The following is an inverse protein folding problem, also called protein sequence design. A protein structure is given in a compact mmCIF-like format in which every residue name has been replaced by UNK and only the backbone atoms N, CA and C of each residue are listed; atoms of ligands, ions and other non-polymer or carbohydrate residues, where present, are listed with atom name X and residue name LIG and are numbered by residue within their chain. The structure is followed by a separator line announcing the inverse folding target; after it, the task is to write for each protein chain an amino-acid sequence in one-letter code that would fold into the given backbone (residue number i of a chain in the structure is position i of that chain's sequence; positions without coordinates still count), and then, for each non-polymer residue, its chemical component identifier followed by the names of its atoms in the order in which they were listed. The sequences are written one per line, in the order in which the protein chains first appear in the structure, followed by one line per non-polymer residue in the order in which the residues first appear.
data_IF_026612303931
#
_entry.id   IF_026612303931
#
_cell.length_a   1.000
_cell.length_b   1.000
_cell.length_c   1.000
_cell.angle_alpha   90.00
_cell.angle_beta   90.00
_cell.angle_gamma   90.00
#
_symmetry.space_group_name_H-M   'P 1'
#
loop_
_entity.id
_entity.type
_entity.pdbx_description
1 polymer ?
#
# COMPACT_ATOMS: atom_id res chain seq x y z
N UNK A 1 41.77 -26.74 11.84
CA UNK A 1 40.37 -26.73 10.88
C UNK A 1 39.70 -25.23 11.62
N UNK A 2 40.24 -23.86 10.90
CA UNK A 2 39.73 -23.30 11.22
C UNK A 2 38.55 -22.64 10.33
N UNK A 3 37.24 -22.96 11.35
CA UNK A 3 36.11 -22.59 10.04
C UNK A 3 36.33 -20.64 10.46
N UNK A 4 36.46 -20.12 9.36
CA UNK A 4 35.82 -18.29 9.35
C UNK A 4 34.97 -18.38 9.11
N UNK A 5 34.28 -18.13 10.10
CA UNK A 5 32.47 -17.44 10.26
C UNK A 5 32.44 -16.16 9.63
N UNK A 6 32.23 -16.24 8.47
CA UNK A 6 31.91 -14.43 7.82
C UNK A 6 30.99 -13.74 8.58
N UNK A 7 31.14 -13.21 9.45
CA UNK A 7 30.32 -12.14 9.97
C UNK A 7 29.07 -11.68 9.12
N UNK A 8 28.31 -12.43 9.36
CA UNK A 8 26.29 -11.78 8.58
C UNK A 8 26.47 -10.17 8.46
N UNK A 9 27.51 -9.59 7.39
CA UNK A 9 26.26 -8.02 7.85
C UNK A 9 25.29 -8.06 7.54
N UNK A 10 24.40 -7.25 8.26
CA UNK A 10 23.22 -6.71 8.00
C UNK A 10 23.47 -5.87 6.80
N UNK A 11 22.08 -6.20 5.50
CA UNK A 11 22.01 -5.74 4.19
C UNK A 11 21.29 -4.76 4.30
N UNK A 12 21.67 -3.10 4.21
CA UNK A 12 21.47 -2.39 4.16
C UNK A 12 21.63 -2.00 2.45
N UNK A 13 20.05 -0.90 2.42
CA UNK A 13 19.83 -0.63 1.18
C UNK A 13 19.31 1.22 1.52
N UNK A 14 19.54 1.68 0.29
CA UNK A 14 18.75 3.25 0.18
C UNK A 14 18.13 3.09 -0.59
N UNK A 15 16.89 2.38 -0.79
CA UNK A 15 15.48 2.76 -1.35
C UNK A 15 14.64 3.67 -1.56
N UNK A 16 14.83 4.43 -2.42
CA UNK A 16 13.71 5.59 -2.20
C UNK A 16 12.62 4.45 -3.19
N UNK A 17 11.51 4.93 -2.35
CA UNK A 17 10.09 3.99 -2.81
C UNK A 17 9.27 4.76 -3.41
N UNK A 18 9.44 6.38 -3.47
CA UNK A 18 8.12 6.89 -3.80
C UNK A 18 9.30 8.13 -4.64
N UNK A 19 9.45 7.41 -5.98
CA UNK A 19 9.75 8.20 -7.24
C UNK A 19 8.86 8.14 -8.27
N UNK A 20 7.70 9.67 -8.22
CA UNK A 20 6.96 9.57 -8.79
C UNK A 20 6.95 9.27 -10.84
N UNK A 21 8.27 10.07 -10.95
CA UNK A 21 9.03 9.77 -12.19
C UNK A 21 9.77 9.06 -12.79
N UNK A 22 9.71 7.72 -12.35
CA UNK A 22 10.02 6.69 -12.79
C UNK A 22 9.53 5.37 -13.69
N UNK A 23 10.71 5.05 -14.97
CA UNK A 23 9.59 4.16 -15.64
C UNK A 23 9.13 3.45 -15.05
N UNK A 24 7.85 2.76 -16.11
CA UNK A 24 6.99 1.89 -15.66
C UNK A 24 7.73 0.82 -14.92
N UNK A 25 6.83 0.01 -13.93
CA UNK A 25 7.05 -1.35 -13.09
C UNK A 25 8.25 -0.98 -12.45
N UNK A 26 9.05 0.07 -12.09
CA UNK A 26 10.25 0.18 -11.07
C UNK A 26 9.82 0.38 -10.11
N UNK A 27 8.80 0.17 -9.31
CA UNK A 27 8.39 0.11 -8.16
C UNK A 27 7.71 -1.18 -7.69
N UNK A 28 7.92 -2.07 -9.05
CA UNK A 28 7.55 -3.50 -8.47
C UNK A 28 9.03 -4.00 -8.43
N UNK A 29 9.66 -3.97 -9.62
CA UNK A 29 11.07 -4.43 -9.80
C UNK A 29 12.11 -4.15 -8.56
N UNK A 30 11.97 -2.73 -8.18
CA UNK A 30 13.19 -3.18 -7.31
C UNK A 30 12.81 -3.21 -5.51
N UNK A 31 11.36 -4.03 -5.18
CA UNK A 31 11.16 -4.31 -4.28
C UNK A 31 11.60 -6.00 -4.45
N UNK A 32 11.18 -6.33 -5.87
CA UNK A 32 11.56 -7.85 -5.98
C UNK A 32 12.84 -7.70 -5.74
N UNK A 33 14.00 -7.27 -6.87
CA UNK A 33 15.58 -7.40 -6.89
C UNK A 33 15.94 -7.51 -4.99
N UNK A 34 15.37 -6.86 -4.18
CA UNK A 34 15.84 -6.53 -3.03
C UNK A 34 15.27 -7.56 -1.81
N UNK A 35 13.91 -8.44 -2.54
CA UNK A 35 13.94 -9.89 -2.10
C UNK A 35 14.66 -10.51 -2.37
N UNK A 36 15.09 -10.94 -3.37
CA UNK A 36 16.08 -11.68 -4.40
C UNK A 36 17.34 -12.01 -3.32
N UNK A 37 17.61 -10.89 -3.22
CA UNK A 37 19.22 -10.07 -2.12
C UNK A 37 19.52 -10.45 -1.12
N UNK A 38 18.36 -9.92 -0.59
CA UNK A 38 18.02 -10.14 1.42
C UNK A 38 16.87 -10.54 1.85
N UNK A 39 16.85 -11.80 2.22
CA UNK A 39 16.04 -12.48 2.91
C UNK A 39 16.56 -12.79 3.98
N UNK A 40 15.61 -12.81 4.70
CA UNK A 40 13.89 -12.25 5.04
C UNK A 40 13.70 -10.61 5.16
N UNK A 41 14.80 -10.38 5.39
CA UNK A 41 14.46 -8.64 5.98
C UNK A 41 15.68 -7.85 5.60
N UNK A 42 15.67 -6.77 5.33
CA UNK A 42 17.02 -5.69 5.03
C UNK A 42 16.56 -4.22 6.00
N UNK A 43 17.07 -3.68 5.60
CA UNK A 43 17.39 -2.14 6.69
C UNK A 43 17.14 -1.42 5.65
N UNK A 44 16.89 -0.57 5.57
CA UNK A 44 16.24 0.35 4.40
C UNK A 44 16.62 1.86 4.71
N UNK A 45 17.52 2.80 4.31
CA UNK A 45 17.73 4.33 4.54
C UNK A 45 17.36 5.38 3.50
N UNK A 46 16.14 5.91 4.28
CA UNK A 46 15.59 7.02 3.02
C UNK A 46 14.96 7.99 4.02
N UNK A 47 14.93 9.17 3.36
CA UNK A 47 14.86 10.72 3.60
C UNK A 47 15.20 11.05 5.32
N UNK A 48 16.56 10.47 5.72
CA UNK A 48 16.88 10.43 6.94
C UNK A 48 16.59 9.30 8.04
N UNK A 49 15.71 8.66 7.53
CA UNK A 49 15.37 7.71 8.46
C UNK A 49 15.81 6.18 8.06
N UNK A 50 15.77 5.65 9.31
CA UNK A 50 16.83 4.27 9.16
C UNK A 50 14.94 3.10 9.41
N UNK A 51 14.83 2.48 8.73
CA UNK A 51 13.32 1.06 8.97
C UNK A 51 13.95 -0.31 8.38
N UNK A 52 13.41 -1.31 9.01
CA UNK A 52 12.98 -2.16 8.90
C UNK A 52 11.81 -2.59 7.30
N UNK A 53 12.67 -3.27 5.90
CA UNK A 53 11.65 -3.69 5.45
C UNK A 53 11.37 -5.75 5.30
N UNK A 54 10.43 -6.09 5.40
CA UNK A 54 10.13 -7.50 5.52
C UNK A 54 10.05 -8.17 4.08
N UNK A 55 10.96 -8.79 3.33
CA UNK A 55 10.93 -9.43 1.96
C UNK A 55 10.11 -10.61 1.97
N UNK A 56 10.14 -11.78 3.00
CA UNK A 56 9.59 -12.72 3.13
C UNK A 56 8.16 -13.07 3.73
N UNK A 57 7.21 -13.79 2.64
CA UNK A 57 6.17 -13.85 3.10
C UNK A 57 5.46 -14.81 4.94
N UNK A 58 6.23 -15.21 5.11
CA UNK A 58 6.04 -16.31 6.43
C UNK A 58 6.38 -15.04 7.67
N UNK A 59 7.59 -14.15 7.61
CA UNK A 59 8.16 -13.01 8.31
C UNK A 59 6.89 -11.69 8.29
N UNK A 60 6.50 -11.17 7.09
CA UNK A 60 5.38 -10.18 7.18
C UNK A 60 4.39 -10.42 7.68
N UNK A 61 3.76 -11.98 7.05
CA UNK A 61 2.09 -12.26 7.86
C UNK A 61 2.55 -12.50 9.80
N UNK A 62 3.51 -13.25 9.92
CA UNK A 62 3.82 -13.41 11.40
C UNK A 62 3.72 -11.31 11.89
N UNK A 63 4.15 -11.04 11.16
CA UNK A 63 4.77 -9.27 11.81
C UNK A 63 3.31 -8.69 11.50
N UNK A 64 1.98 -8.79 10.75
CA UNK A 64 0.47 -8.59 10.33
C UNK A 64 -0.17 -9.04 11.54
N UNK A 65 0.24 -10.46 11.95
CA UNK A 65 -0.51 -11.11 13.29
C UNK A 65 -0.19 -11.16 14.35
N UNK A 66 1.25 -9.89 14.59
CA UNK A 66 1.22 -10.03 16.43
C UNK A 66 1.36 -8.04 16.65
N UNK A 67 -0.11 -7.65 16.67
CA UNK A 67 -0.11 -6.22 16.70
C UNK A 67 0.25 -6.16 18.49
N UNK A 68 0.40 -6.70 19.27
CA UNK A 68 0.86 -6.73 20.78
C UNK A 68 2.46 -6.56 20.63
N UNK A 69 3.46 -6.98 19.40
CA UNK A 69 4.81 -6.54 19.17
C UNK A 69 4.73 -5.58 18.19
N UNK A 70 3.86 -5.22 17.01
CA UNK A 70 3.81 -4.52 15.67
C UNK A 70 2.65 -3.18 15.91
N UNK A 71 3.14 -2.02 16.52
CA UNK A 71 2.12 -1.54 16.91
C UNK A 71 1.58 -0.51 15.21
N UNK A 72 0.37 -0.70 14.98
CA UNK A 72 0.08 0.02 13.59
C UNK A 72 -0.40 1.57 13.81
N UNK A 73 0.41 2.56 14.93
CA UNK A 73 0.46 3.64 15.31
C UNK A 73 0.68 4.71 14.39
N UNK A 74 1.37 4.46 13.56
CA UNK A 74 1.78 5.07 11.72
C UNK A 74 2.05 4.01 10.52
N UNK A 75 2.27 4.41 9.39
CA UNK A 75 1.88 3.90 8.51
C UNK A 75 3.05 4.41 7.68
N UNK A 76 3.64 5.61 7.67
CA UNK A 76 4.42 6.04 6.38
C UNK A 76 5.99 5.70 7.23
N UNK A 77 6.89 5.34 7.27
CA UNK A 77 8.19 5.44 7.90
C UNK A 77 8.86 6.27 8.08
N UNK A 78 8.97 7.08 6.96
CA UNK A 78 9.98 8.62 6.72
C UNK A 78 8.74 9.81 7.33
N UNK A 79 7.20 9.38 8.35
CA UNK A 79 6.60 10.35 8.87
C UNK A 79 6.19 9.42 9.79
N UNK A 80 6.79 9.33 10.68
CA UNK A 80 6.33 8.77 12.64
C UNK A 80 5.21 9.30 13.16
N UNK A 81 5.56 11.24 13.27
CA UNK A 81 4.25 11.51 14.00
C UNK A 81 3.53 12.13 13.54
N UNK A 82 2.51 12.04 12.30
CA UNK A 82 1.68 12.78 11.41
C UNK A 82 0.62 13.14 12.55
N UNK A 83 0.34 14.50 12.17
CA UNK A 83 -0.79 15.19 13.18
C UNK A 83 -1.91 14.66 12.83
N UNK A 84 -2.38 13.62 12.41
CA UNK A 84 -3.86 13.23 12.11
C UNK A 84 -3.42 11.58 12.22
N UNK A 85 -4.68 10.80 12.44
CA UNK A 85 -5.07 9.74 12.73
C UNK A 85 -6.15 8.72 11.68
N UNK A 86 -5.35 7.92 10.60
CA UNK A 86 -6.51 7.18 10.16
C UNK A 86 -6.97 5.89 10.74
N UNK A 87 -8.19 6.38 11.02
CA UNK A 87 -9.24 5.41 11.92
C UNK A 87 -9.61 4.51 10.81
N UNK A 88 -9.50 3.38 10.81
CA UNK A 88 -9.08 2.39 11.92
C UNK A 88 -7.57 1.55 11.69
N UNK A 89 -6.86 1.89 10.30
CA UNK A 89 -5.71 2.04 10.08
C UNK A 89 -4.31 2.15 11.08
N UNK A 90 -4.73 3.03 11.73
CA UNK A 90 -3.46 4.01 12.49
C UNK A 90 -3.99 4.00 14.17
N UNK A 91 -4.44 2.18 14.55
CA UNK A 91 -5.44 2.47 15.94
C UNK A 91 -5.03 0.96 16.17
N UNK A 92 -4.16 0.28 17.38
CA UNK A 92 -4.26 -0.73 18.12
C UNK A 92 -5.84 -1.54 18.32
N UNK A 93 -5.34 -2.44 18.80
CA UNK A 93 -6.42 -3.35 19.24
C UNK A 93 -6.25 -2.74 21.03
N UNK A 94 -7.71 -2.91 21.75
CA UNK A 94 -8.88 -3.48 21.54
C UNK A 94 -9.86 -2.32 20.33
N UNK A 95 -9.23 -1.00 20.11
CA UNK A 95 -10.01 -0.06 19.33
C UNK A 95 -10.33 -0.14 17.69
N UNK A 96 -9.21 -0.64 17.48
CA UNK A 96 -9.04 -0.94 15.97
C UNK A 96 -10.52 -2.05 15.79
N UNK A 97 -10.80 -3.19 16.71
CA UNK A 97 -11.61 -4.14 16.31
C UNK A 97 -13.02 -3.36 16.39
N UNK A 98 -13.34 -2.07 17.51
CA UNK A 98 -14.87 -1.12 17.72
C UNK A 98 -14.91 -0.53 15.99
N UNK A 99 -14.08 0.58 15.77
CA UNK A 99 -13.98 0.69 14.58
C UNK A 99 -14.24 0.22 13.41
N UNK A 100 -13.93 -1.32 13.51
CA UNK A 100 -14.02 -2.36 11.81
C UNK A 100 -15.46 -2.46 12.28
N UNK A 101 -15.94 -2.88 12.95
CA UNK A 101 -17.79 -3.34 13.71
C UNK A 101 -18.43 -2.38 13.17
N UNK A 102 -17.77 -1.43 13.51
CA UNK A 102 -18.98 0.18 12.42
C UNK A 102 -19.17 0.34 11.08
N UNK A 103 -17.38 0.54 11.04
CA UNK A 103 -17.37 0.18 9.25
C UNK A 103 -18.08 -1.50 8.55
N UNK A 104 -17.73 -1.93 9.08
CA UNK A 104 -18.12 -3.32 8.32
C UNK A 104 -19.28 -3.53 7.65
N UNK A 105 -20.43 -2.30 8.13
CA UNK A 105 -21.90 -2.29 7.85
C UNK A 105 -21.88 -1.92 6.53
N UNK A 106 -20.97 -0.74 6.43
CA UNK A 106 -20.96 -0.23 5.08
C UNK A 106 -20.77 -1.00 4.04
N UNK A 107 -19.92 -1.73 4.13
CA UNK A 107 -19.14 -2.66 3.41
C UNK A 107 -19.24 -4.51 3.66
N UNK A 108 -20.74 -4.78 3.95
CA UNK A 108 -20.73 -5.93 4.00
C UNK A 108 -21.29 -6.60 2.77
N UNK A 109 -21.10 -7.67 2.55
CA UNK A 109 -21.22 -8.58 1.37
C UNK A 109 -22.53 -7.90 0.46
N UNK A 110 -23.57 -7.86 0.75
CA UNK A 110 -25.06 -8.09 0.61
C UNK A 110 -24.62 -6.40 0.15
N UNK A 111 -24.62 -5.35 0.49
CA UNK A 111 -24.26 -3.78 0.34
C UNK A 111 -23.85 -4.08 -1.57
N UNK A 112 -22.12 -4.84 -0.55
CA UNK A 112 -21.29 -4.30 -1.99
C UNK A 112 -22.33 -5.17 -3.59
N UNK A 113 -22.74 -6.47 -2.94
CA UNK A 113 -23.33 -7.17 -4.19
C UNK A 113 -24.87 -5.94 -4.72
N UNK A 114 -25.23 -5.19 -3.99
CA UNK A 114 -26.43 -4.48 -4.48
C UNK A 114 -26.10 -2.95 -5.22
N UNK A 115 -24.54 -2.43 -4.87
CA UNK A 115 -23.93 -1.63 -5.94
C UNK A 115 -23.41 -2.27 -7.08
N UNK A 116 -23.63 -3.23 -7.49
CA UNK A 116 -23.29 -3.90 -8.36
C UNK A 116 -23.03 -3.67 -10.00
N UNK A 117 -24.88 -3.68 -10.07
CA UNK A 117 -25.43 -2.89 -11.09
C UNK A 117 -25.10 -1.79 -11.59
N UNK A 118 -25.38 -0.75 -10.42
CA UNK A 118 -24.78 0.55 -10.49
C UNK A 118 -22.96 1.09 -10.93
N UNK A 119 -22.23 0.03 -10.51
CA UNK A 119 -20.59 0.21 -10.29
C UNK A 119 -20.46 -0.32 -12.63
N UNK A 120 -21.23 -1.84 -12.34
CA UNK A 120 -21.24 -1.66 -13.74
C UNK A 120 -21.37 -0.79 -14.97
N UNK A 121 -22.73 0.10 -14.72
CA UNK A 121 -22.78 0.69 -15.66
C UNK A 121 -22.22 2.12 -15.74
N UNK A 122 -21.30 2.30 -14.46
CA UNK A 122 -20.94 3.69 -14.14
C UNK A 122 -19.14 2.89 -14.93
N UNK A 123 -18.74 2.12 -14.81
CA UNK A 123 -17.65 1.43 -15.48
C UNK A 123 -17.85 1.50 -16.82
N UNK A 124 -19.11 0.62 -17.50
CA UNK A 124 -19.41 1.19 -19.19
C UNK A 124 -19.51 2.63 -19.46
N UNK A 125 -20.28 3.45 -19.01
CA UNK A 125 -20.39 4.87 -19.41
C UNK A 125 -19.25 5.46 -19.00
N UNK A 126 -18.33 4.80 -18.37
CA UNK A 126 -16.58 5.25 -18.81
C UNK A 126 -16.08 5.16 -19.94
N UNK A 127 -16.05 3.52 -19.98
CA UNK A 127 -15.54 3.12 -21.22
C UNK A 127 -16.07 3.81 -23.05
N UNK A 128 -17.37 3.58 -22.62
CA UNK A 128 -17.94 4.28 -23.82
C UNK A 128 -17.15 5.81 -24.24
N UNK A 129 -17.19 6.39 -23.48
CA UNK A 129 -16.52 7.66 -23.22
C UNK A 129 -14.90 8.02 -23.95
N UNK A 130 -14.30 6.75 -24.06
CA UNK A 130 -13.12 6.42 -23.91
C UNK A 130 -13.00 6.10 -25.34
N UNK A 131 -13.87 5.36 -26.28
CA UNK A 131 -13.90 4.38 -27.24
C UNK A 131 -14.34 5.43 -27.94
N UNK A 132 -14.93 6.26 -28.20
CA UNK A 132 -15.81 7.65 -28.85
C UNK A 132 -14.30 8.49 -29.65
N UNK A 133 -13.09 8.36 -28.91
CA UNK A 133 -12.22 9.43 -28.72
C UNK A 133 -10.98 8.46 -30.18
N UNK A 134 -11.18 7.05 -30.13
CA UNK A 134 -9.85 6.46 -30.48
C UNK A 134 -8.56 5.97 -30.39
N UNK A 135 -8.70 6.93 -29.18
CA UNK A 135 -7.30 6.78 -28.30
C UNK A 135 -7.17 7.93 -27.06
N UNK A 136 -7.29 7.36 -26.17
CA UNK A 136 -6.61 8.46 -24.90
C UNK A 136 -5.28 8.18 -24.30
N UNK A 137 -5.28 9.53 -23.30
CA UNK A 137 -4.58 9.12 -22.05
C UNK A 137 -5.25 8.77 -20.70
N UNK A 138 -5.06 7.66 -20.73
CA UNK A 138 -5.78 7.05 -19.28
C UNK A 138 -6.21 7.73 -18.00
N UNK A 139 -4.65 7.58 -17.87
CA UNK A 139 -4.18 8.18 -16.03
C UNK A 139 -5.08 9.66 -16.15
N UNK A 140 -4.61 10.59 -17.44
CA UNK A 140 -5.21 12.08 -17.41
C UNK A 140 -6.87 12.47 -17.29
N UNK A 141 -7.73 11.34 -18.00
CA UNK A 141 -9.14 11.14 -18.75
C UNK A 141 -9.50 10.92 -17.46
N UNK A 142 -8.95 9.61 -16.96
CA UNK A 142 -9.60 9.00 -15.52
C UNK A 142 -9.76 9.94 -14.37
N UNK A 143 -8.82 10.84 -14.15
CA UNK A 143 -8.55 11.96 -13.45
C UNK A 143 -9.52 12.85 -13.43
N UNK A 144 -9.80 13.55 -14.84
CA UNK A 144 -10.94 14.73 -15.32
C UNK A 144 -11.93 14.43 -14.70
N UNK A 145 -12.34 12.71 -15.09
CA UNK A 145 -13.97 12.39 -14.83
C UNK A 145 -14.29 12.60 -13.57
N UNK A 146 -13.58 11.89 -12.53
CA UNK A 146 -13.69 11.89 -11.36
C UNK A 146 -13.89 13.16 -10.63
N UNK A 147 -13.26 14.64 -10.98
CA UNK A 147 -13.36 15.59 -10.74
C UNK A 147 -14.76 16.12 -11.04
N UNK A 148 -15.28 15.55 -12.21
CA UNK A 148 -17.07 15.84 -13.00
C UNK A 148 -17.84 15.44 -12.18
N UNK A 149 -17.86 14.33 -11.74
CA UNK A 149 -18.61 13.73 -10.37
C UNK A 149 -18.68 13.89 -9.25
N UNK A 150 -17.58 14.71 -8.86
CA UNK A 150 -18.10 15.37 -7.54
C UNK A 150 -18.34 16.65 -7.14
N UNK A 151 -18.50 17.67 -8.46
CA UNK A 151 -19.09 19.15 -8.65
C UNK A 151 -20.39 18.80 -8.93
N UNK A 152 -20.83 17.81 -9.51
CA UNK A 152 -22.45 17.43 -9.65
C UNK A 152 -23.04 16.82 -8.20
N UNK A 153 -22.97 17.12 -7.16
CA UNK A 153 -23.49 16.80 -5.85
C UNK A 153 -23.45 17.98 -4.91
#
# INVERSE_FOLDING_TARGET
MSESQSGATCPVKDLELNTPDSPALTHFRLPDECQDDARPAFRNREAGVEYWVFTDNAVILDGLQHPDKWSSSFIVPTDPEPPYKWIPIMIDPPDHAKWGQVLAEYFSPGRVKGLREAQQKLAAELVDQLVSDGGCDFVERTRACSRRQSSSR
#
